data_IF_064987913288
#
_entry.id   IF_064987913288
#
_cell.length_a   1.000
_cell.length_b   1.000
_cell.length_c   1.000
_cell.angle_alpha   90.00
_cell.angle_beta   90.00
_cell.angle_gamma   90.00
#
_symmetry.space_group_name_H-M   'P 1'
#
loop_
_entity.id
_entity.type
_entity.pdbx_description
1 polymer ?
#
# COMPACT_ATOMS: atom_id res chain seq x y z
N UNK A 1 14.20 -6.95 39.22
CA UNK A 1 13.09 -5.86 39.94
C UNK A 1 13.60 -4.52 39.40
N UNK A 2 12.99 -4.08 38.36
CA UNK A 2 11.48 -3.53 38.15
C UNK A 2 11.39 -3.81 36.37
N UNK A 3 10.33 -4.53 35.84
CA UNK A 3 9.83 -4.11 34.88
C UNK A 3 9.07 -3.39 34.62
N UNK A 4 8.98 -2.92 33.21
CA UNK A 4 7.90 -1.83 32.40
C UNK A 4 7.30 -2.15 31.03
N UNK A 5 6.18 -2.23 31.33
CA UNK A 5 5.26 -2.77 30.12
C UNK A 5 5.33 -1.54 29.43
N UNK A 6 5.80 -2.04 27.63
CA UNK A 6 5.00 -0.68 27.18
C UNK A 6 3.97 -1.13 26.49
N UNK A 7 2.74 -0.66 25.97
CA UNK A 7 1.74 -0.61 25.71
C UNK A 7 1.60 -0.39 24.21
N UNK A 8 1.23 -1.67 23.63
CA UNK A 8 1.07 -1.58 21.50
C UNK A 8 -0.03 -1.07 21.58
N UNK A 9 -0.48 0.46 20.97
CA UNK A 9 -2.15 0.22 20.60
C UNK A 9 -2.13 -0.47 19.42
N UNK A 10 -3.22 -1.22 19.46
CA UNK A 10 -3.79 -1.32 17.52
C UNK A 10 -4.32 -0.21 16.90
N UNK A 11 -4.16 -0.25 15.54
CA UNK A 11 -5.06 0.66 14.93
C UNK A 11 -6.61 0.20 14.55
N UNK A 12 -7.09 0.63 14.94
CA UNK A 12 -9.16 1.20 15.15
C UNK A 12 -9.48 1.61 13.31
N UNK A 13 -9.84 0.73 12.80
CA UNK A 13 -10.48 1.02 11.47
C UNK A 13 -11.27 1.63 11.70
N UNK A 14 -12.34 2.65 11.28
CA UNK A 14 -13.25 3.37 10.94
C UNK A 14 -13.93 3.21 9.88
N UNK A 15 -15.23 2.41 9.73
CA UNK A 15 -15.48 1.75 8.61
C UNK A 15 -16.97 2.75 8.18
N UNK A 16 -17.10 4.31 8.01
CA UNK A 16 -17.58 5.23 7.29
C UNK A 16 -18.70 4.69 6.04
N UNK A 17 -20.07 3.82 6.54
CA UNK A 17 -20.93 3.59 6.20
C UNK A 17 -21.32 4.51 5.75
N UNK A 18 -21.94 4.86 4.34
CA UNK A 18 -22.67 5.82 3.89
C UNK A 18 -24.34 5.39 3.57
N UNK A 19 -24.90 5.33 4.58
CA UNK A 19 -26.63 5.22 4.64
C UNK A 19 -27.03 5.94 3.41
N UNK A 20 -27.39 5.56 2.74
CA UNK A 20 -28.42 6.11 1.44
C UNK A 20 -29.89 5.96 1.81
N UNK A 21 -30.40 7.06 1.82
CA UNK A 21 -32.05 6.87 2.63
C UNK A 21 -32.87 6.92 0.56
N UNK A 22 -33.56 5.98 1.02
CA UNK A 22 -34.51 5.04 -0.34
C UNK A 22 -35.85 6.04 0.23
N UNK A 23 -36.24 7.03 -0.33
CA UNK A 23 -37.33 7.22 -0.03
C UNK A 23 -38.42 6.44 -0.71
N UNK A 24 -38.90 5.62 -0.07
CA UNK A 24 -40.13 5.00 -0.94
C UNK A 24 -41.84 5.53 -0.09
N UNK A 25 -42.34 6.08 -1.09
CA UNK A 25 -43.35 7.04 -0.99
C UNK A 25 -44.81 5.45 -0.81
N UNK A 26 -45.18 5.74 0.61
CA UNK A 26 -46.37 4.47 0.53
C UNK A 26 -47.36 5.54 0.64
N UNK A 27 -48.44 5.10 -0.24
CA UNK A 27 -50.02 6.15 0.23
C UNK A 27 -50.61 4.99 1.41
N UNK A 28 -50.55 5.35 2.18
CA UNK A 28 -52.02 4.75 3.11
C UNK A 28 -53.48 5.00 2.92
N UNK A 29 -54.43 3.77 2.42
CA UNK A 29 -55.30 3.90 2.22
C UNK A 29 -55.88 3.42 3.33
N UNK A 30 -57.29 3.79 4.32
CA UNK A 30 -58.17 3.63 5.57
C UNK A 30 -59.48 3.74 4.98
N UNK A 31 -60.03 2.27 5.26
CA UNK A 31 -61.52 1.93 4.84
C UNK A 31 -62.52 2.76 6.12
N UNK A 32 -63.26 3.49 5.80
CA UNK A 32 -64.77 3.90 6.83
C UNK A 32 -65.57 4.06 6.32
N UNK A 33 -66.37 3.13 6.43
CA UNK A 33 -68.18 3.24 5.98
C UNK A 33 -69.09 4.32 7.35
N UNK A 34 -69.79 4.70 6.70
CA UNK A 34 -70.67 5.54 7.22
C UNK A 34 -71.93 6.46 6.40
N UNK A 35 -72.99 5.44 6.69
CA UNK A 35 -74.39 5.42 6.14
C UNK A 35 -75.43 6.69 6.90
N UNK A 36 -75.63 7.19 6.21
CA UNK A 36 -76.67 8.25 6.99
C UNK A 36 -77.36 9.12 5.84
N UNK A 37 -78.41 9.38 5.33
CA UNK A 37 -79.26 9.94 4.39
C UNK A 37 -79.76 11.18 5.17
N UNK A 38 -79.52 12.62 5.02
CA UNK A 38 -80.60 13.79 5.15
C UNK A 38 -80.49 14.66 3.82
N UNK A 39 -81.46 15.01 2.78
CA UNK A 39 -81.92 15.89 2.22
C UNK A 39 -81.54 17.18 1.84
N UNK A 40 -81.63 17.70 0.72
CA UNK A 40 -81.94 19.14 0.74
C UNK A 40 -80.92 20.37 0.65
N UNK A 41 -80.11 20.61 -0.07
CA UNK A 41 -79.46 22.64 -0.57
C UNK A 41 -78.35 22.03 -1.33
N UNK A 42 -79.05 23.34 -2.64
CA UNK A 42 -78.53 23.24 -3.41
C UNK A 42 -77.32 24.66 -3.20
N UNK A 43 -76.69 23.86 -3.20
CA UNK A 43 -75.10 24.41 -2.69
C UNK A 43 -73.69 24.05 -3.89
N UNK A 44 -73.60 24.59 -4.80
CA UNK A 44 -72.26 24.00 -5.78
C UNK A 44 -71.57 23.24 -5.05
N UNK A 45 -71.04 21.62 -5.56
CA UNK A 45 -70.48 20.62 -5.59
C UNK A 45 -68.97 21.43 -5.63
N UNK A 46 -67.67 21.09 -4.93
CA UNK A 46 -66.61 21.59 -4.84
C UNK A 46 -65.96 21.15 -6.70
N UNK A 47 -66.26 21.42 -7.78
CA UNK A 47 -65.54 21.36 -8.96
C UNK A 47 -63.87 21.33 -8.42
N UNK A 48 -63.57 20.27 -8.52
CA UNK A 48 -62.04 20.29 -8.57
C UNK A 48 -61.81 20.16 -10.10
N UNK A 49 -60.75 21.02 -10.51
CA UNK A 49 -60.40 21.84 -11.98
C UNK A 49 -60.57 20.65 -12.75
N UNK A 50 -61.48 20.14 -13.29
CA UNK A 50 -61.80 18.68 -14.23
C UNK A 50 -61.38 19.50 -15.47
N UNK A 51 -60.04 19.21 -15.70
CA UNK A 51 -59.29 19.62 -17.23
C UNK A 51 -59.96 19.20 -18.42
N UNK A 52 -60.90 18.49 -18.38
CA UNK A 52 -61.76 17.91 -19.57
C UNK A 52 -63.18 18.50 -19.11
N UNK A 53 -63.99 19.69 -18.22
CA UNK A 53 -65.12 20.21 -18.78
C UNK A 53 -64.59 21.32 -19.46
N UNK A 54 -65.18 21.29 -20.41
CA UNK A 54 -65.18 22.43 -22.05
C UNK A 54 -64.27 21.66 -23.19
N UNK A 55 -63.71 20.83 -23.37
CA UNK A 55 -63.36 20.25 -24.41
C UNK A 55 -63.50 18.92 -24.97
N UNK A 56 -63.58 18.91 -25.88
CA UNK A 56 -64.23 17.73 -27.20
C UNK A 56 -63.24 16.73 -26.73
N UNK A 57 -64.32 15.67 -26.67
CA UNK A 57 -63.01 14.49 -26.34
C UNK A 57 -62.07 14.08 -27.16
N UNK A 58 -62.30 14.69 -28.22
CA UNK A 58 -60.89 14.73 -29.33
C UNK A 58 -59.97 15.44 -28.79
N UNK A 59 -60.32 16.66 -27.97
CA UNK A 59 -59.01 17.07 -27.41
C UNK A 59 -58.15 16.14 -26.06
N UNK A 60 -59.02 15.81 -25.54
CA UNK A 60 -58.95 14.97 -24.14
C UNK A 60 -57.95 13.41 -25.07
N UNK A 61 -58.81 13.08 -25.62
CA UNK A 61 -57.67 12.34 -26.36
C UNK A 61 -56.06 12.71 -27.25
N UNK A 62 -56.08 14.00 -27.97
CA UNK A 62 -54.91 14.78 -28.26
C UNK A 62 -53.89 14.92 -27.17
N UNK A 63 -54.32 15.20 -25.94
CA UNK A 63 -53.96 15.39 -24.64
C UNK A 63 -53.34 14.32 -24.16
N UNK A 64 -53.50 13.21 -23.65
CA UNK A 64 -53.22 12.06 -23.19
C UNK A 64 -52.68 11.56 -24.43
N UNK A 65 -52.97 11.55 -26.02
CA UNK A 65 -51.55 11.27 -26.58
C UNK A 65 -50.36 11.83 -26.65
N UNK A 66 -50.42 13.08 -26.64
CA UNK A 66 -49.30 14.08 -26.53
C UNK A 66 -48.31 13.81 -24.67
N UNK A 67 -49.12 13.69 -23.87
CA UNK A 67 -48.52 13.25 -22.41
C UNK A 67 -48.35 12.24 -22.47
N UNK A 68 -48.52 10.78 -23.26
CA UNK A 68 -47.86 9.48 -23.27
C UNK A 68 -46.94 9.84 -23.96
N UNK A 69 -46.80 10.19 -25.21
CA UNK A 69 -45.36 10.69 -26.17
C UNK A 69 -44.53 10.94 -25.08
N UNK A 70 -44.48 11.92 -24.87
CA UNK A 70 -43.78 13.08 -23.56
C UNK A 70 -43.38 12.12 -22.89
N UNK A 71 -43.79 11.32 -21.95
CA UNK A 71 -43.70 10.37 -20.78
C UNK A 71 -42.78 8.92 -21.49
N UNK A 72 -43.33 8.37 -22.93
CA UNK A 72 -42.69 7.67 -23.62
C UNK A 72 -41.11 7.97 -24.09
N UNK A 73 -41.08 9.07 -23.96
CA UNK A 73 -39.52 10.15 -24.25
C UNK A 73 -38.99 10.10 -23.10
N UNK A 74 -39.82 10.38 -22.21
CA UNK A 74 -38.74 10.02 -20.58
C UNK A 74 -38.02 9.06 -20.30
N UNK A 75 -39.16 8.53 -20.16
CA UNK A 75 -38.64 6.50 -20.10
C UNK A 75 -37.74 6.67 -20.96
N UNK A 76 -37.77 6.36 -22.30
CA UNK A 76 -36.75 5.82 -22.92
C UNK A 76 -35.55 6.78 -22.79
N UNK A 77 -35.25 8.00 -22.19
CA UNK A 77 -34.07 8.60 -21.95
C UNK A 77 -33.50 8.26 -20.43
N UNK A 78 -34.31 7.88 -19.73
CA UNK A 78 -33.92 7.07 -18.00
C UNK A 78 -33.73 5.44 -18.40
N UNK A 79 -34.07 4.58 -19.49
CA UNK A 79 -34.00 3.42 -19.72
C UNK A 79 -32.64 3.10 -20.18
N UNK A 80 -31.89 4.68 -21.16
CA UNK A 80 -30.35 4.34 -21.07
C UNK A 80 -29.97 4.94 -20.34
N UNK A 81 -30.16 5.78 -19.78
CA UNK A 81 -29.10 6.32 -18.39
C UNK A 81 -28.95 5.08 -17.51
N UNK A 82 -29.80 4.19 -17.08
CA UNK A 82 -29.78 3.74 -16.12
C UNK A 82 -28.98 2.15 -16.80
N UNK A 83 -28.75 1.99 -17.68
CA UNK A 83 -28.11 1.08 -18.82
C UNK A 83 -26.81 1.30 -19.53
N UNK A 84 -26.35 3.19 -19.28
CA UNK A 84 -24.83 3.73 -18.49
C UNK A 84 -24.63 3.45 -17.86
N UNK A 85 -25.39 3.82 -16.08
CA UNK A 85 -24.62 3.45 -15.01
C UNK A 85 -24.47 2.42 -14.91
N UNK A 86 -25.65 1.29 -14.79
CA UNK A 86 -25.07 -0.10 -15.17
C UNK A 86 -23.65 -0.56 -15.87
N UNK A 87 -23.49 -0.24 -16.88
CA UNK A 87 -22.14 -0.67 -17.47
C UNK A 87 -21.07 -0.37 -16.61
N UNK A 88 -21.15 1.10 -16.15
CA UNK A 88 -20.11 1.79 -15.07
C UNK A 88 -20.28 0.73 -13.43
N UNK A 89 -21.19 0.26 -13.30
CA UNK A 89 -21.37 -0.89 -11.91
C UNK A 89 -20.43 -1.93 -12.19
N UNK A 90 -20.49 -2.78 -13.65
CA UNK A 90 -19.98 -3.66 -14.05
C UNK A 90 -18.61 -3.34 -14.15
N UNK A 91 -17.93 -2.06 -14.57
CA UNK A 91 -16.60 -1.94 -14.99
C UNK A 91 -15.99 -1.54 -13.77
N UNK A 92 -16.37 -1.34 -12.45
CA UNK A 92 -15.99 -0.84 -11.52
C UNK A 92 -16.18 -2.15 -10.31
N UNK A 93 -16.78 -2.81 -10.46
CA UNK A 93 -16.86 -4.07 -10.06
C UNK A 93 -15.82 -4.67 -10.50
N UNK A 94 -15.13 -5.10 -11.96
CA UNK A 94 -14.07 -6.07 -12.58
C UNK A 94 -12.98 -5.44 -11.95
N UNK A 95 -12.69 -3.66 -12.34
CA UNK A 95 -11.68 -3.16 -10.73
C UNK A 95 -11.70 -3.77 -9.68
N UNK A 96 -12.58 -3.48 -8.60
CA UNK A 96 -12.97 -4.12 -7.46
C UNK A 96 -12.23 -5.51 -7.36
N UNK A 97 -12.42 -6.59 -8.42
CA UNK A 97 -12.51 -8.08 -8.13
C UNK A 97 -11.18 -8.00 -8.70
N UNK A 98 -10.55 -6.96 -9.17
CA UNK A 98 -8.99 -6.94 -9.34
C UNK A 98 -7.95 -6.62 -8.11
N UNK A 99 -8.55 -5.64 -8.01
CA UNK A 99 -7.83 -5.10 -6.29
C UNK A 99 -8.16 -6.40 -5.36
N UNK A 100 -9.35 -6.62 -5.05
CA UNK A 100 -8.62 -7.50 -4.09
C UNK A 100 -8.40 -8.96 -4.37
N UNK A 101 -8.28 -9.61 -5.86
CA UNK A 101 -6.78 -10.07 -6.02
C UNK A 101 -5.59 -9.81 -5.94
N UNK A 102 -4.77 -8.36 -5.59
CA UNK A 102 -3.99 -7.55 -5.46
C UNK A 102 -3.32 -7.58 -4.24
N UNK A 103 -4.31 -7.00 -3.29
CA UNK A 103 -4.62 -7.02 -2.24
C UNK A 103 -4.52 -8.64 -1.31
N UNK A 104 -4.91 -9.68 -1.65
CA UNK A 104 -4.97 -11.17 -1.47
C UNK A 104 -3.16 -11.08 -1.46
N UNK A 105 -2.66 -10.89 -2.57
CA UNK A 105 -1.37 -11.30 -2.74
C UNK A 105 -0.50 -10.44 -1.86
N UNK A 106 -0.87 -8.84 -1.68
CA UNK A 106 0.13 -8.18 -0.47
C UNK A 106 -0.30 -8.30 0.50
N UNK A 107 -1.13 -9.27 1.03
CA UNK A 107 -1.28 -9.94 2.66
C UNK A 107 -0.76 -11.29 2.39
N UNK A 108 -0.37 -11.84 1.26
CA UNK A 108 0.16 -13.00 1.43
C UNK A 108 1.76 -12.79 1.35
N UNK A 109 2.39 -11.55 0.81
CA UNK A 109 3.47 -11.41 0.93
C UNK A 109 4.01 -10.48 2.22
N UNK A 110 3.11 -10.20 2.66
CA UNK A 110 3.24 -9.26 4.41
C UNK A 110 3.22 -10.23 5.15
N UNK A 111 2.57 -11.59 5.18
CA UNK A 111 2.41 -12.58 6.06
C UNK A 111 4.02 -13.43 5.81
N UNK A 112 4.43 -13.50 4.19
CA UNK A 112 6.27 -14.43 4.22
C UNK A 112 7.08 -13.70 4.92
N UNK A 113 6.81 -12.10 4.78
CA UNK A 113 7.84 -10.89 5.04
C UNK A 113 7.82 -11.03 6.92
N UNK A 114 6.84 -11.05 7.60
CA UNK A 114 6.34 -11.26 9.02
C UNK A 114 7.42 -12.68 9.49
N UNK A 115 7.00 -14.04 8.85
CA UNK A 115 7.86 -14.78 8.88
C UNK A 115 9.11 -14.56 8.54
N UNK A 116 9.75 -14.28 7.69
CA UNK A 116 11.48 -14.52 7.35
C UNK A 116 11.98 -13.32 8.09
N UNK A 117 11.28 -12.33 9.15
CA UNK A 117 11.93 -11.38 9.91
C UNK A 117 11.42 -12.27 11.64
N UNK A 118 10.56 -12.96 11.90
CA UNK A 118 10.78 -13.93 13.18
C UNK A 118 11.88 -14.69 12.85
N UNK A 119 12.20 -15.42 11.90
CA UNK A 119 13.62 -16.43 11.23
C UNK A 119 14.17 -15.17 11.92
N UNK A 120 14.89 -14.15 11.25
CA UNK A 120 15.89 -12.97 11.57
C UNK A 120 16.00 -13.61 12.70
N UNK A 121 15.16 -13.07 13.58
CA UNK A 121 15.43 -12.50 14.76
C UNK A 121 15.59 -13.83 15.88
N UNK A 122 14.82 -14.95 15.62
CA UNK A 122 15.74 -15.95 16.40
C UNK A 122 16.56 -16.80 15.88
N UNK A 123 17.12 -16.20 14.39
CA UNK A 123 18.72 -16.54 14.30
C UNK A 123 19.83 -15.87 14.79
N UNK A 124 19.62 -14.28 14.94
CA UNK A 124 20.14 -13.23 16.05
C UNK A 124 20.17 -13.53 17.41
N UNK A 125 18.82 -13.76 18.11
CA UNK A 125 19.19 -14.60 19.51
C UNK A 125 20.13 -15.88 20.15
N UNK A 126 19.77 -17.00 18.21
CA UNK A 126 21.08 -17.58 18.90
C UNK A 126 22.20 -17.68 18.80
N UNK A 127 22.73 -16.49 17.77
CA UNK A 127 23.95 -16.21 17.57
C UNK A 127 23.98 -15.36 18.92
N UNK A 128 23.92 -14.20 19.51
CA UNK A 128 23.75 -13.66 20.68
C UNK A 128 23.95 -14.57 22.10
N UNK A 129 23.30 -15.47 21.73
CA UNK A 129 23.57 -16.56 23.16
C UNK A 129 24.51 -17.86 22.59
N UNK A 130 25.23 -17.75 21.35
CA UNK A 130 26.48 -18.56 21.31
C UNK A 130 27.35 -17.80 21.48
N UNK A 131 27.68 -16.49 21.37
CA UNK A 131 28.42 -15.80 21.19
C UNK A 131 28.70 -15.11 23.17
N UNK A 132 27.78 -15.28 23.49
CA UNK A 132 27.45 -14.80 25.25
C UNK A 132 28.11 -16.17 25.78
N UNK A 133 28.38 -17.87 25.51
CA UNK A 133 28.68 -18.70 26.00
C UNK A 133 29.87 -19.09 25.85
N UNK A 134 30.52 -18.17 24.22
CA UNK A 134 32.09 -18.49 23.88
C UNK A 134 32.56 -17.19 24.53
N UNK A 135 31.93 -16.14 25.19
CA UNK A 135 32.85 -14.71 25.63
C UNK A 135 32.90 -15.68 27.51
N UNK A 136 31.96 -16.30 27.88
CA UNK A 136 32.14 -17.09 28.86
C UNK A 136 33.23 -18.17 29.37
N UNK A 137 33.23 -18.88 28.50
CA UNK A 137 34.14 -19.64 28.06
C UNK A 137 35.63 -19.14 27.98
N UNK A 138 36.00 -17.75 27.13
CA UNK A 138 36.89 -17.39 26.89
C UNK A 138 37.20 -16.58 28.32
N UNK A 139 36.21 -15.97 28.80
CA UNK A 139 36.97 -15.50 30.03
C UNK A 139 37.26 -16.55 31.18
N UNK A 140 37.09 -17.44 31.48
CA UNK A 140 37.14 -18.40 32.38
C UNK A 140 37.97 -19.09 32.00
N UNK A 141 39.02 -19.12 30.55
CA UNK A 141 40.10 -19.32 29.99
C UNK A 141 41.16 -18.62 30.77
N UNK A 142 40.69 -17.15 30.46
CA UNK A 142 41.52 -15.62 30.24
C UNK A 142 42.05 -15.97 32.64
N UNK A 143 41.25 -16.51 32.82
CA UNK A 143 41.13 -15.93 34.66
C UNK A 143 42.07 -17.26 34.87
N UNK A 144 42.33 -18.55 34.40
CA UNK A 144 42.35 -19.60 34.57
C UNK A 144 44.52 -19.47 33.98
N UNK A 145 44.25 -19.36 32.90
CA UNK A 145 45.71 -18.82 32.35
C UNK A 145 46.26 -17.57 32.67
N UNK A 146 45.92 -16.04 33.42
CA UNK A 146 45.84 -15.31 33.51
C UNK A 146 46.98 -15.40 35.07
N UNK A 147 47.14 -16.30 36.14
CA UNK A 147 47.32 -16.70 36.88
C UNK A 147 49.08 -16.95 36.56
N UNK A 148 48.73 -17.67 35.28
CA UNK A 148 50.22 -18.43 35.03
C UNK A 148 50.94 -17.50 33.69
N UNK A 149 50.59 -16.45 33.29
CA UNK A 149 50.84 -15.65 32.55
C UNK A 149 51.26 -14.18 32.83
N UNK A 150 51.27 -14.18 34.30
CA UNK A 150 51.34 -12.97 34.91
C UNK A 150 53.06 -11.89 34.80
N UNK A 151 54.21 -12.76 34.61
CA UNK A 151 55.35 -12.46 34.38
C UNK A 151 55.73 -12.68 32.63
N UNK A 152 54.67 -12.59 31.96
CA UNK A 152 55.56 -12.60 30.66
C UNK A 152 55.45 -11.27 29.45
N UNK A 153 56.46 -10.40 29.55
CA UNK A 153 56.39 -9.11 29.22
C UNK A 153 55.64 -9.23 27.38
N UNK A 154 55.81 -10.05 26.58
CA UNK A 154 55.59 -10.54 25.41
C UNK A 154 54.44 -10.78 25.46
N UNK A 155 53.67 -11.40 26.36
CA UNK A 155 51.86 -11.09 26.19
C UNK A 155 51.35 -9.87 26.56
N UNK A 156 52.04 -9.37 27.64
CA UNK A 156 51.53 -7.91 28.05
C UNK A 156 51.69 -6.67 26.80
N UNK A 157 52.78 -6.59 25.56
CA UNK A 157 52.59 -6.05 24.64
C UNK A 157 52.11 -6.52 23.13
N UNK A 158 51.76 -7.69 23.48
CA UNK A 158 50.84 -8.16 22.53
C UNK A 158 49.09 -7.65 22.78
N UNK A 159 48.57 -7.88 23.95
CA UNK A 159 47.36 -7.62 24.57
C UNK A 159 47.32 -5.92 24.50
N UNK A 160 48.15 -5.32 24.63
CA UNK A 160 48.32 -3.38 24.36
C UNK A 160 47.92 -3.05 23.08
N UNK A 161 48.11 -4.49 21.79
CA UNK A 161 48.33 -4.08 20.66
C UNK A 161 47.01 -4.39 19.95
N UNK A 162 46.62 -5.54 20.69
CA UNK A 162 44.99 -5.72 20.25
C UNK A 162 43.81 -4.90 21.09
N UNK A 163 44.28 -4.17 22.33
CA UNK A 163 43.10 -2.87 22.72
C UNK A 163 43.35 -1.62 22.06
N UNK A 164 44.74 -1.70 20.85
CA UNK A 164 44.45 0.05 20.51
C UNK A 164 43.73 -0.50 18.93
N UNK A 165 43.73 -1.57 18.38
CA UNK A 165 43.05 -2.38 17.42
C UNK A 165 41.80 -2.10 17.54
N UNK A 166 41.05 -2.88 18.29
CA UNK A 166 39.66 -2.54 18.82
C UNK A 166 39.36 -1.49 19.04
N UNK A 167 40.22 -0.13 19.75
CA UNK A 167 39.69 1.51 19.69
C UNK A 167 39.85 1.60 18.38
N UNK A 168 40.82 1.50 17.59
CA UNK A 168 40.59 2.25 16.31
C UNK A 168 39.52 1.48 15.08
N UNK A 169 39.04 0.50 15.90
CA UNK A 169 37.67 -0.31 15.24
C UNK A 169 36.11 0.29 15.42
N UNK A 170 36.32 0.29 16.71
CA UNK A 170 35.36 1.20 17.40
C UNK A 170 35.08 2.94 16.64
N UNK A 171 35.94 4.07 16.40
CA UNK A 171 36.42 5.03 16.28
C UNK A 171 35.53 4.66 14.76
N UNK A 172 35.93 3.70 13.80
CA UNK A 172 36.03 3.68 12.64
C UNK A 172 33.89 3.06 12.34
N UNK A 173 33.72 2.39 13.50
CA UNK A 173 32.64 2.30 13.52
C UNK A 173 31.68 3.53 13.78
N UNK A 174 31.96 4.18 15.14
CA UNK A 174 31.36 5.42 15.17
C UNK A 174 31.18 6.51 13.97
N UNK A 175 32.88 6.51 13.36
CA UNK A 175 32.29 7.54 12.17
C UNK A 175 31.57 6.67 10.75
N UNK A 176 31.59 5.79 11.11
CA UNK A 176 30.47 4.90 9.86
C UNK A 176 28.69 5.58 9.82
N UNK A 177 28.61 5.43 11.78
CA UNK A 177 27.23 5.55 12.01
C UNK A 177 27.30 7.22 12.07
N UNK A 178 28.40 8.06 12.22
CA UNK A 178 27.65 9.39 11.69
C UNK A 178 28.22 9.64 10.79
N UNK A 179 28.74 9.25 9.03
CA UNK A 179 28.42 9.34 7.95
C UNK A 179 26.80 8.77 7.60
N UNK A 180 26.19 7.78 8.32
CA UNK A 180 24.88 7.31 7.53
C UNK A 180 23.92 8.41 8.27
N UNK A 181 24.61 9.17 9.83
CA UNK A 181 23.75 10.42 10.47
C UNK A 181 23.71 11.19 9.51
N UNK A 182 25.09 11.49 9.02
CA UNK A 182 24.96 12.53 8.09
C UNK A 182 24.22 12.54 6.83
N UNK A 183 23.77 11.55 6.23
CA UNK A 183 23.26 10.65 4.91
C UNK A 183 22.09 10.72 5.15
N UNK A 184 21.42 10.56 6.32
CA UNK A 184 20.53 10.31 6.56
C UNK A 184 19.45 12.07 6.95
N UNK A 185 20.63 13.07 7.68
CA UNK A 185 20.49 14.12 7.79
C UNK A 185 20.54 15.13 7.12
N UNK A 186 21.00 14.69 5.40
CA UNK A 186 21.62 15.32 3.94
C UNK A 186 19.77 14.59 3.37
N UNK A 187 19.58 13.41 2.89
CA UNK A 187 18.17 13.02 3.10
C UNK A 187 17.19 13.88 3.34
N UNK A 188 16.82 13.98 4.82
CA UNK A 188 16.64 14.96 5.22
C UNK A 188 15.94 16.07 5.01
N UNK A 189 17.39 17.34 4.19
CA UNK A 189 17.67 17.77 4.18
C UNK A 189 17.26 18.31 2.41
N UNK A 190 18.03 17.15 1.84
CA UNK A 190 17.54 17.69 0.24
C UNK A 190 16.76 16.55 -0.30
N UNK A 191 15.34 15.96 0.95
CA UNK A 191 14.36 15.81 0.36
C UNK A 191 13.48 15.99 1.66
N UNK A 192 13.32 17.09 1.45
CA UNK A 192 12.45 18.14 2.57
C UNK A 192 11.07 16.90 3.40
N UNK A 193 11.40 17.34 4.73
CA UNK A 193 10.59 16.97 5.62
C UNK A 193 10.23 15.15 5.84
N UNK A 194 11.13 14.27 5.93
CA UNK A 194 11.02 12.85 5.71
C UNK A 194 9.59 12.64 6.77
N UNK A 195 9.36 13.09 8.20
CA UNK A 195 8.55 12.70 8.84
C UNK A 195 7.29 13.52 8.91
N UNK A 196 6.71 14.38 8.16
CA UNK A 196 5.43 15.35 7.59
C UNK A 196 5.03 14.20 6.61
N UNK A 197 4.35 13.70 6.59
CA UNK A 197 3.24 13.32 5.59
C UNK A 197 2.37 14.63 5.24
N UNK A 198 1.97 15.74 6.40
CA UNK A 198 1.60 16.81 6.40
C UNK A 198 2.01 17.91 5.74
N UNK A 199 3.42 18.13 5.07
CA UNK A 199 4.34 18.84 4.83
C UNK A 199 4.46 19.18 3.28
N UNK A 200 4.45 18.45 2.81
CA UNK A 200 5.70 17.97 1.43
C UNK A 200 4.41 18.96 0.09
N UNK A 201 5.45 19.53 -0.37
CA UNK A 201 4.71 20.03 -1.54
C UNK A 201 4.51 18.88 -2.84
N UNK A 202 3.82 18.90 -3.66
CA UNK A 202 3.88 17.91 -4.94
C UNK A 202 4.91 18.30 -6.06
N UNK A 203 5.73 19.34 -5.94
CA UNK A 203 6.77 19.75 -6.67
C UNK A 203 7.95 19.16 -6.02
N UNK A 204 8.39 18.69 -4.55
CA UNK A 204 9.08 18.40 -3.81
C UNK A 204 9.11 16.39 -4.20
N UNK A 205 7.32 16.28 -4.07
CA UNK A 205 7.23 15.02 -4.35
C UNK A 205 8.13 14.39 -5.87
N UNK A 206 7.11 15.12 -7.21
CA UNK A 206 8.17 14.69 -8.28
C UNK A 206 9.48 14.81 -8.20
N UNK A 207 10.43 16.02 -7.22
CA UNK A 207 11.82 16.27 -7.70
C UNK A 207 12.32 14.15 -7.26
N UNK A 208 11.49 13.80 -6.10
CA UNK A 208 12.15 13.00 -5.06
C UNK A 208 11.77 11.76 -5.96
N UNK A 209 10.83 11.59 -7.00
CA UNK A 209 10.41 10.40 -7.57
C UNK A 209 11.26 10.86 -8.70
N UNK A 210 11.78 12.09 -9.16
CA UNK A 210 12.71 12.22 -10.83
C UNK A 210 14.34 11.51 -10.13
N UNK A 211 14.67 11.82 -8.90
CA UNK A 211 15.82 11.62 -8.28
C UNK A 211 15.99 9.95 -7.94
N UNK A 212 14.84 9.39 -7.51
CA UNK A 212 15.00 7.84 -7.32
C UNK A 212 14.91 6.99 -8.72
N UNK A 213 13.87 7.86 -10.16
CA UNK A 213 14.19 7.30 -11.18
C UNK A 213 15.38 7.12 -11.69
N UNK A 214 16.04 8.34 -11.54
CA UNK A 214 17.59 8.90 -12.44
C UNK A 214 18.45 7.78 -11.40
N UNK A 215 18.45 7.26 -10.58
CA UNK A 215 19.16 6.48 -9.85
C UNK A 215 18.94 5.48 -10.43
N UNK A 216 17.49 4.75 -10.45
CA UNK A 216 17.47 3.40 -10.87
C UNK A 216 17.86 3.57 -12.50
N UNK A 217 18.00 4.14 -13.39
CA UNK A 217 17.71 4.30 -14.25
C UNK A 217 19.51 4.12 -14.27
N UNK A 218 20.60 4.72 -14.04
CA UNK A 218 21.87 4.77 -13.85
C UNK A 218 22.15 3.14 -13.37
N UNK A 219 21.22 2.58 -12.39
CA UNK A 219 21.63 1.36 -11.97
C UNK A 219 21.24 0.63 -13.07
N UNK A 220 20.36 0.87 -13.87
CA UNK A 220 19.97 -0.44 -14.85
C UNK A 220 20.91 -0.32 -15.65
N UNK A 221 21.35 0.66 -16.27
CA UNK A 221 22.45 1.06 -17.35
C UNK A 221 23.83 0.67 -16.68
N UNK A 222 24.58 0.88 -15.74
CA UNK A 222 25.60 -0.26 -15.31
C UNK A 222 25.07 -1.52 -15.38
N UNK A 223 24.17 -1.85 -15.28
CA UNK A 223 23.97 -3.64 -14.84
C UNK A 223 23.64 -3.97 -16.50
N UNK A 224 23.22 -3.01 -17.29
CA UNK A 224 22.85 -3.51 -18.64
C UNK A 224 24.54 -3.87 -19.13
N UNK A 225 25.51 -2.60 -19.39
CA UNK A 225 27.00 -2.54 -19.62
C UNK A 225 27.44 -3.64 -19.14
N UNK A 226 27.38 -4.07 -17.56
CA UNK A 226 27.84 -5.13 -17.16
C UNK A 226 27.53 -6.65 -17.68
N UNK A 227 26.24 -6.70 -18.23
CA UNK A 227 25.86 -7.69 -19.11
C UNK A 227 26.32 -7.95 -20.65
N UNK A 228 25.99 -6.76 -21.03
CA UNK A 228 26.99 -6.84 -22.27
C UNK A 228 28.56 -7.14 -22.73
N UNK A 229 28.99 -6.46 -21.11
CA UNK A 229 31.00 -6.78 -20.97
C UNK A 229 30.85 -8.95 -20.93
N UNK A 230 29.86 -9.11 -20.03
CA UNK A 230 29.42 -10.66 -19.88
C UNK A 230 29.51 -11.58 -21.17
N UNK A 231 28.71 -10.94 -21.62
CA UNK A 231 28.34 -11.18 -22.84
C UNK A 231 29.42 -11.33 -23.93
N UNK A 232 30.12 -10.49 -23.66
CA UNK A 232 31.40 -9.94 -25.04
C UNK A 232 32.41 -11.00 -24.77
N UNK A 233 32.88 -11.25 -23.28
CA UNK A 233 33.38 -11.96 -22.76
C UNK A 233 33.21 -13.92 -23.03
N UNK A 234 31.80 -14.06 -22.84
CA UNK A 234 31.56 -15.55 -23.27
C UNK A 234 31.66 -15.32 -24.79
N UNK A 235 31.33 -14.56 -25.77
CA UNK A 235 31.57 -14.61 -26.94
C UNK A 235 32.89 -15.06 -27.35
N UNK A 236 33.93 -14.16 -27.04
CA UNK A 236 35.14 -13.73 -26.87
C UNK A 236 35.73 -15.87 -26.75
N UNK A 237 35.22 -15.71 -25.55
CA UNK A 237 35.77 -17.42 -24.80
C UNK A 237 35.00 -18.27 -25.80
N UNK A 238 33.68 -18.08 -26.69
CA UNK A 238 33.53 -19.57 -27.04
C UNK A 238 34.58 -19.23 -28.82
N UNK A 239 34.69 -18.02 -29.16
CA UNK A 239 35.58 -18.04 -30.43
C UNK A 239 37.07 -18.44 -29.99
N UNK A 240 37.68 -18.55 -28.47
CA UNK A 240 38.70 -18.73 -28.49
C UNK A 240 38.53 -20.15 -28.56
N UNK A 241 37.60 -21.00 -28.16
CA UNK A 241 37.71 -22.35 -27.35
C UNK A 241 37.65 -23.17 -29.02
N UNK A 242 36.55 -22.65 -29.88
CA UNK A 242 36.07 -22.74 -31.39
C UNK A 242 37.76 -22.88 -32.17
N UNK A 243 38.62 -21.83 -31.80
CA UNK A 243 40.04 -21.94 -32.65
C UNK A 243 41.04 -22.84 -32.51
N UNK A 244 40.83 -23.10 -30.86
CA UNK A 244 41.48 -24.22 -30.49
C UNK A 244 41.39 -25.40 -30.48
N UNK A 245 39.69 -25.66 -30.90
CA UNK A 245 39.14 -26.84 -31.05
C UNK A 245 39.63 -27.61 -32.53
N UNK A 246 39.51 -26.19 -34.03
CA UNK A 246 40.54 -26.15 -35.32
C UNK A 246 41.80 -26.26 -35.36
N UNK A 247 42.75 -25.95 -33.95
CA UNK A 247 43.98 -25.85 -34.38
C UNK A 247 44.54 -27.35 -33.92
N UNK A 248 43.82 -28.09 -33.35
CA UNK A 248 43.94 -29.21 -32.85
C UNK A 248 43.94 -30.61 -34.25
N UNK A 249 43.22 -29.99 -35.23
CA UNK A 249 42.51 -30.85 -36.64
C UNK A 249 43.63 -30.69 -37.68
N UNK A 250 44.91 -30.40 -36.96
CA UNK A 250 45.98 -30.96 -38.20
C UNK A 250 47.90 -31.43 -37.36
#
# INVERSE_FOLDING_TARGET
MSCVPASTAAPTTTSSSSTTTAQTSSLVVAPSSGTSSSVTALTAAPKLPSEVTGKTVEEIIKEWNAELQERTGKFRKQATAIAEWDKRILQNRDVLLRLEIEVAKVVETQANLERQLELIETHQQEVDKALQSMEQEAERIYKDERELLLDDEAASTRDAMYEQAEFTERELEQMTEQIKSVIQTLNANQGGELDAIDGMTPLDMVVKILNNQLSSLMWIDEKAEEFSSRIQKLANQGSAADRQLLGLKF
#
